data_IF_988319844409
#
_entry.id   IF_988319844409
#
_cell.length_a   1.000
_cell.length_b   1.000
_cell.length_c   1.000
_cell.angle_alpha   90.00
_cell.angle_beta   90.00
_cell.angle_gamma   90.00
#
_symmetry.space_group_name_H-M   'P 1'
#
loop_
_entity.id
_entity.type
_entity.pdbx_description
1 polymer ?
#
# COMPACT_ATOMS: atom_id res chain seq x y z
N UNK A 1 17.12 9.77 29.99
CA UNK A 1 17.27 9.80 29.15
C UNK A 1 17.94 8.77 28.26
N UNK A 2 17.54 7.77 27.34
CA UNK A 2 18.49 6.71 26.50
C UNK A 2 17.55 6.86 25.00
N UNK A 3 17.45 7.06 23.90
CA UNK A 3 16.72 6.79 22.66
C UNK A 3 16.26 5.88 22.78
N UNK A 4 15.05 5.55 22.41
CA UNK A 4 14.76 4.14 21.77
C UNK A 4 14.96 4.13 20.56
N UNK A 5 16.02 2.97 20.13
CA UNK A 5 16.48 2.64 18.84
C UNK A 5 14.70 2.08 18.16
N UNK A 6 15.05 2.96 16.90
CA UNK A 6 14.07 2.12 16.04
C UNK A 6 14.87 0.59 15.61
N UNK A 7 14.49 -0.34 16.18
CA UNK A 7 14.27 -1.34 15.17
C UNK A 7 14.06 -1.57 14.12
N UNK A 8 15.03 -1.43 13.31
CA UNK A 8 14.28 -1.74 11.48
C UNK A 8 14.47 -2.96 11.78
N UNK A 9 13.17 -3.90 12.25
CA UNK A 9 12.99 -5.33 11.96
C UNK A 9 12.21 -5.01 10.70
N UNK A 10 13.44 -5.38 9.74
CA UNK A 10 12.82 -6.20 8.49
C UNK A 10 11.93 -7.32 8.87
N UNK A 11 10.88 -7.25 8.90
CA UNK A 11 9.87 -8.27 8.95
C UNK A 11 9.40 -8.41 8.01
N UNK A 12 10.21 -9.67 7.32
CA UNK A 12 10.29 -10.68 6.13
C UNK A 12 8.38 -11.18 5.99
N UNK A 13 7.69 -11.39 6.88
CA UNK A 13 6.59 -12.11 7.19
C UNK A 13 5.39 -10.68 7.26
N UNK A 14 4.29 -11.39 6.67
CA UNK A 14 2.91 -10.51 5.94
C UNK A 14 2.53 -9.66 7.67
N UNK A 15 2.76 -8.49 7.21
CA UNK A 15 2.51 -7.59 8.41
C UNK A 15 1.51 -6.53 8.27
N UNK A 16 1.63 -5.91 6.94
CA UNK A 16 0.86 -5.05 6.31
C UNK A 16 -0.84 -5.67 5.65
N UNK A 17 -1.59 -4.80 6.77
CA UNK A 17 -2.99 -5.49 6.22
C UNK A 17 -3.30 -4.95 4.29
N UNK A 18 -4.33 -5.57 3.87
CA UNK A 18 -4.61 -5.82 2.81
C UNK A 18 -5.20 -4.61 2.46
N UNK A 19 -5.86 -4.16 3.44
CA UNK A 19 -7.04 -2.85 3.09
C UNK A 19 -6.44 -1.75 2.26
N UNK A 20 -5.12 -1.33 2.33
CA UNK A 20 -4.74 -0.65 1.45
C UNK A 20 -4.86 -0.90 -0.15
N UNK A 21 -4.58 -2.07 -0.18
CA UNK A 21 -4.13 -2.66 -1.34
C UNK A 21 -5.24 -3.02 -2.12
N UNK A 22 -6.20 -2.96 -1.33
CA UNK A 22 -7.96 -2.90 -1.47
C UNK A 22 -8.62 -1.87 -2.15
N UNK A 23 -7.99 -0.70 -1.71
CA UNK A 23 -8.32 0.63 -2.04
C UNK A 23 -8.09 0.95 -2.94
N UNK A 24 -6.58 0.84 -3.41
CA UNK A 24 -5.78 1.00 -4.62
C UNK A 24 -6.92 0.25 -5.80
N UNK A 25 -7.31 -1.05 -5.63
CA UNK A 25 -7.78 -1.56 -6.98
C UNK A 25 -8.71 -0.98 -6.87
N UNK A 26 -10.05 -0.87 -5.94
CA UNK A 26 -11.17 0.21 -6.22
C UNK A 26 -11.12 1.45 -6.60
N UNK A 27 -9.81 2.31 -6.51
CA UNK A 27 -9.45 3.61 -7.55
C UNK A 27 -9.28 3.14 -8.89
N UNK A 28 -8.85 2.19 -9.03
CA UNK A 28 -8.55 1.65 -10.44
C UNK A 28 -9.69 0.77 -10.93
N UNK A 29 -10.70 1.07 -10.32
CA UNK A 29 -12.29 0.69 -11.17
C UNK A 29 -12.29 -1.28 -11.37
N UNK A 30 -11.45 -1.53 -10.80
CA UNK A 30 -11.13 -2.82 -11.02
C UNK A 30 -12.07 -3.97 -10.38
N UNK A 31 -12.86 -4.56 -11.20
CA UNK A 31 -13.52 -5.72 -11.48
C UNK A 31 -12.90 -6.70 -10.31
N UNK A 32 -13.59 -8.16 -10.23
CA UNK A 32 -12.80 -9.28 -9.81
C UNK A 32 -12.68 -10.22 -10.44
N UNK A 33 -12.49 -9.94 -12.07
CA UNK A 33 -11.85 -10.70 -13.34
C UNK A 33 -11.05 -9.71 -13.27
N UNK A 34 -10.69 -8.89 -13.45
CA UNK A 34 -9.43 -8.18 -13.15
C UNK A 34 -8.33 -8.12 -12.15
N UNK A 35 -8.85 -8.46 -11.11
CA UNK A 35 -7.88 -8.73 -9.54
C UNK A 35 -6.68 -9.13 -10.07
N UNK A 36 -6.68 -10.56 -10.81
CA UNK A 36 -5.86 -11.58 -10.79
C UNK A 36 -4.57 -10.36 -11.46
N UNK A 37 -4.80 -9.75 -12.09
CA UNK A 37 -3.74 -8.43 -13.43
C UNK A 37 -3.21 -7.54 -12.18
N UNK A 38 -3.68 -7.39 -10.99
CA UNK A 38 -3.09 -6.52 -9.80
C UNK A 38 -2.22 -6.92 -8.74
N UNK A 39 -3.17 -8.47 -9.13
CA UNK A 39 -1.90 -9.58 -8.01
C UNK A 39 -0.71 -9.97 -8.67
N UNK A 40 -0.26 -9.93 -10.04
CA UNK A 40 0.68 -10.96 -10.47
C UNK A 40 2.07 -10.54 -10.22
N UNK A 41 2.71 -11.61 -9.77
CA UNK A 41 4.28 -11.94 -9.06
C UNK A 41 4.00 -11.62 -7.66
N UNK A 42 2.58 -11.60 -7.40
CA UNK A 42 2.67 -11.55 -5.32
C UNK A 42 2.33 -12.95 -5.21
N UNK A 43 2.24 -14.00 -5.58
CA UNK A 43 1.16 -15.08 -4.69
C UNK A 43 0.14 -15.28 -3.95
N UNK A 44 -0.23 -14.05 -4.22
CA UNK A 44 -1.82 -13.82 -3.62
C UNK A 44 -2.90 -14.95 -4.32
N UNK A 45 -3.68 -14.90 -4.03
CA UNK A 45 -5.25 -15.54 -4.79
C UNK A 45 -6.10 -14.50 -4.81
N UNK A 46 -7.24 -14.40 -5.27
CA UNK A 46 -8.39 -13.57 -5.36
C UNK A 46 -8.54 -13.42 -4.33
N UNK A 47 -9.11 -14.58 -3.53
CA UNK A 47 -9.94 -15.05 -2.51
C UNK A 47 -9.27 -14.26 -1.18
N UNK A 48 -7.80 -15.15 -0.72
CA UNK A 48 -6.95 -14.30 -0.01
C UNK A 48 -7.25 -12.83 0.14
N UNK A 49 -6.23 -12.18 -1.15
CA UNK A 49 -6.66 -11.12 -0.83
C UNK A 49 -8.29 -10.11 -0.67
N UNK A 50 -8.96 -10.75 -1.05
CA UNK A 50 -10.43 -10.43 -0.63
C UNK A 50 -10.77 -10.34 0.79
N UNK A 51 -9.99 -11.25 1.57
CA UNK A 51 -10.41 -11.31 2.83
C UNK A 51 -9.83 -10.60 3.84
N UNK A 52 -10.50 -10.00 4.59
CA UNK A 52 -9.91 -9.18 5.85
C UNK A 52 -8.78 -8.92 6.77
N UNK A 53 -8.82 -10.48 6.87
CA UNK A 53 -7.55 -10.81 7.69
C UNK A 53 -6.27 -10.95 6.74
N UNK A 54 -6.35 -10.67 5.92
CA UNK A 54 -4.58 -10.91 5.07
C UNK A 54 -3.94 -9.95 5.52
N UNK A 55 -2.72 -10.24 5.61
CA UNK A 55 -1.63 -9.60 5.53
C UNK A 55 -1.01 -9.95 4.72
N UNK A 56 0.41 -8.47 4.41
CA UNK A 56 0.72 -8.92 3.01
C UNK A 56 2.30 -8.90 3.64
N UNK A 57 2.88 -8.53 2.78
CA UNK A 57 4.31 -8.91 3.28
C UNK A 57 4.95 -7.57 1.98
N UNK A 58 6.20 -6.67 2.71
CA UNK A 58 6.31 -5.22 1.60
C UNK A 58 6.90 -5.84 0.66
N UNK A 59 7.48 -7.00 0.24
CA UNK A 59 7.38 -7.35 -1.38
C UNK A 59 6.42 -7.48 -1.78
N UNK A 60 5.09 -7.95 -1.44
CA UNK A 60 3.52 -8.14 -1.92
C UNK A 60 3.58 -7.01 -2.12
N UNK A 61 3.40 -6.13 -1.60
CA UNK A 61 2.50 -4.30 -0.91
C UNK A 61 3.40 -3.51 -2.40
N UNK A 62 4.93 -3.57 -2.43
CA UNK A 62 5.59 -2.84 -3.36
C UNK A 62 5.06 -3.61 -4.97
N UNK A 63 4.94 -4.87 -4.60
CA UNK A 63 4.34 -5.32 -6.08
C UNK A 63 3.02 -5.38 -6.34
N UNK A 64 2.25 -5.11 -5.86
CA UNK A 64 0.80 -4.52 -6.04
C UNK A 64 0.85 -3.53 -6.46
N UNK A 65 1.62 -1.94 -6.11
CA UNK A 65 1.69 -0.90 -6.01
C UNK A 65 2.22 -0.69 -7.64
N UNK A 66 2.81 -1.76 -7.80
CA UNK A 66 3.53 -1.36 -9.26
C UNK A 66 3.01 -2.10 -10.65
N UNK A 67 1.91 -3.24 -9.80
CA UNK A 67 1.28 -3.59 -11.01
C UNK A 67 0.06 -2.69 -10.89
N UNK A 68 -0.46 -1.76 -10.02
CA UNK A 68 -1.51 -0.92 -10.37
C UNK A 68 -0.86 0.56 -11.17
N UNK A 69 0.37 0.69 -10.98
CA UNK A 69 0.86 1.62 -12.05
C UNK A 69 0.57 1.59 -13.58
N UNK A 70 1.27 0.02 -13.19
CA UNK A 70 1.32 -0.51 -15.40
C UNK A 70 0.25 -0.77 -15.21
N UNK A 71 -1.20 -0.55 -14.97
CA UNK A 71 -2.64 -0.95 -14.78
C UNK A 71 -3.17 0.43 -15.02
N UNK A 72 -2.70 1.35 -14.61
CA UNK A 72 -3.34 2.80 -14.55
C UNK A 72 -3.08 3.33 -15.64
N UNK A 73 -2.01 3.04 -16.47
CA UNK A 73 -1.98 3.09 -17.92
C UNK A 73 -1.21 4.83 -17.52
N UNK A 74 -0.65 5.26 -16.48
CA UNK A 74 -0.61 6.87 -16.05
C UNK A 74 0.47 6.63 -15.25
N UNK A 75 2.05 6.98 -15.44
CA UNK A 75 3.21 7.04 -14.80
C UNK A 75 2.63 8.13 -13.30
N UNK A 76 2.13 9.60 -13.88
CA UNK A 76 1.50 10.03 -12.83
C UNK A 76 0.99 9.35 -11.70
N UNK A 77 0.00 8.48 -11.58
CA UNK A 77 -0.55 7.85 -10.81
C UNK A 77 0.22 7.51 -9.65
N UNK A 78 1.29 7.60 -9.48
CA UNK A 78 2.47 6.87 -8.06
C UNK A 78 2.38 8.43 -7.66
N UNK A 79 2.75 9.19 -8.78
CA UNK A 79 3.30 10.53 -8.10
C UNK A 79 2.00 11.17 -7.29
N UNK A 80 0.49 11.10 -8.03
CA UNK A 80 -0.54 11.78 -7.09
C UNK A 80 -1.00 10.96 -6.28
N UNK A 81 -0.55 9.78 -5.80
CA UNK A 81 -0.97 8.73 -4.85
C UNK A 81 0.15 9.24 -3.70
N UNK A 82 1.02 9.14 -4.74
CA UNK A 82 2.55 9.69 -3.33
C UNK A 82 2.20 11.14 -2.89
N UNK A 83 1.87 12.11 -3.63
CA UNK A 83 1.77 13.33 -3.24
C UNK A 83 0.57 13.28 -2.34
N UNK A 84 -0.41 12.33 -2.34
CA UNK A 84 -2.01 12.62 -1.04
C UNK A 84 -1.37 11.73 -0.25
N UNK A 85 -0.21 11.01 -0.16
CA UNK A 85 0.81 10.21 1.36
C UNK A 85 1.60 10.91 1.83
N UNK A 86 2.09 12.34 1.14
CA UNK A 86 3.38 12.75 1.88
C UNK A 86 2.28 13.98 2.84
N UNK A 87 2.43 13.19 4.36
CA UNK A 87 2.09 13.75 5.20
C UNK A 87 1.98 15.00 5.48
N UNK A 88 0.80 15.90 5.89
CA UNK A 88 0.67 17.24 6.44
C UNK A 88 0.82 16.78 7.69
N UNK A 89 1.54 15.93 8.07
CA UNK A 89 1.93 15.81 9.48
C UNK A 89 3.45 16.64 10.00
N UNK A 90 3.19 18.35 9.87
CA UNK A 90 3.60 19.12 10.28
C UNK A 90 2.17 20.09 10.30
N UNK A 91 1.22 19.98 11.07
CA UNK A 91 0.84 20.98 11.82
C UNK A 91 1.62 21.18 13.03
N UNK A 92 2.16 22.13 12.83
CA UNK A 92 2.62 22.88 14.26
C UNK A 92 1.72 23.35 14.24
N UNK A 93 0.91 23.42 15.37
CA UNK A 93 -0.11 24.27 15.99
C UNK A 93 0.72 24.45 17.10
N UNK A 94 1.40 25.58 17.10
CA UNK A 94 1.83 26.43 18.02
C UNK A 94 1.83 27.73 17.61
N UNK A 95 0.16 28.32 18.30
CA UNK A 95 -0.14 29.55 18.72
C UNK A 95 0.52 29.43 19.82
N UNK A 96 1.23 30.61 20.14
CA UNK A 96 1.47 30.81 21.46
C UNK A 96 2.17 32.59 21.43
N UNK A 97 1.52 33.17 21.44
CA UNK A 97 1.37 35.19 21.59
C UNK A 97 2.73 35.49 21.48
#
# INVERSE_FOLDING_TARGET
MLMQKADGSQNTGPDIPSNYSRLIARELDLSAKQLPRLLVGTGLGVTQFLSEDTLLTVAQQVRILRNALELSGQPEFGLRTGNRQSPATTRKTEDHT
#
